data_IF_029691672623
#
_entry.id   IF_029691672623
#
_cell.length_a   1.000
_cell.length_b   1.000
_cell.length_c   1.000
_cell.angle_alpha   90.00
_cell.angle_beta   90.00
_cell.angle_gamma   90.00
#
_symmetry.space_group_name_H-M   'P 1'
#
loop_
_entity.id
_entity.type
_entity.pdbx_description
1 polymer ?
#
# COMPACT_ATOMS: atom_id res chain seq x y z
N UNK A 1 -71.74 31.67 52.35
CA UNK A 1 -70.33 31.22 52.04
C UNK A 1 -70.07 29.83 51.62
N UNK A 2 -70.19 29.46 50.74
CA UNK A 2 -69.41 28.76 49.63
C UNK A 2 -68.01 27.96 50.11
N UNK A 3 -67.49 27.04 50.19
CA UNK A 3 -66.63 26.37 49.10
C UNK A 3 -66.18 24.79 49.81
N UNK A 4 -66.30 24.25 47.97
CA UNK A 4 -65.96 22.84 47.76
C UNK A 4 -64.83 22.67 48.16
N UNK A 5 -64.60 21.07 49.08
CA UNK A 5 -63.46 20.59 49.02
C UNK A 5 -63.22 19.81 47.53
N UNK A 6 -62.20 19.58 46.36
CA UNK A 6 -61.84 19.04 45.52
C UNK A 6 -60.61 18.81 45.88
N UNK A 7 -60.29 17.26 45.81
CA UNK A 7 -58.75 16.73 45.86
C UNK A 7 -58.73 16.10 44.21
N UNK A 8 -57.47 16.66 43.62
CA UNK A 8 -57.18 16.16 42.23
C UNK A 8 -55.84 15.17 42.55
N UNK A 9 -56.05 13.86 42.37
CA UNK A 9 -54.78 13.35 42.61
C UNK A 9 -54.29 12.92 40.93
N UNK A 10 -53.26 14.11 40.88
CA UNK A 10 -52.56 13.78 39.70
C UNK A 10 -50.97 13.06 39.74
N UNK A 11 -51.26 11.64 38.74
CA UNK A 11 -50.16 10.97 38.56
C UNK A 11 -49.29 11.47 37.68
N UNK A 12 -48.25 11.72 37.48
CA UNK A 12 -47.64 12.60 36.55
C UNK A 12 -46.50 10.50 35.97
N UNK A 13 -47.05 10.11 35.27
CA UNK A 13 -46.08 8.78 34.59
C UNK A 13 -44.90 9.68 33.47
N UNK A 14 -43.90 9.78 34.34
CA UNK A 14 -42.85 9.70 33.12
C UNK A 14 -42.21 8.86 32.94
N UNK A 15 -42.52 8.09 31.26
CA UNK A 15 -41.50 7.35 30.68
C UNK A 15 -40.37 8.31 30.42
N UNK A 16 -39.99 7.78 31.08
CA UNK A 16 -38.05 8.11 30.67
C UNK A 16 -37.76 7.07 29.72
N UNK A 17 -37.68 7.17 28.41
CA UNK A 17 -37.00 7.06 26.88
C UNK A 17 -35.72 6.76 27.13
N UNK A 18 -34.60 6.17 28.05
CA UNK A 18 -33.52 6.06 27.89
C UNK A 18 -33.14 5.67 25.88
N UNK A 19 -32.82 6.20 25.22
CA UNK A 19 -32.48 6.03 24.14
C UNK A 19 -30.83 5.65 24.59
N UNK A 20 -30.70 4.22 24.82
CA UNK A 20 -29.57 3.69 24.58
C UNK A 20 -28.83 3.85 23.55
N UNK A 21 -27.87 4.72 23.28
CA UNK A 21 -27.07 4.80 22.17
C UNK A 21 -25.57 4.46 22.87
N UNK A 22 -25.85 2.84 22.51
CA UNK A 22 -24.49 1.84 23.08
C UNK A 22 -23.57 2.60 22.01
N UNK A 23 -22.86 3.91 21.65
CA UNK A 23 -21.60 3.59 20.88
C UNK A 23 -20.70 2.30 21.15
N UNK A 24 -20.61 1.85 19.94
CA UNK A 24 -19.50 0.86 19.84
C UNK A 24 -18.35 1.46 20.25
N UNK A 25 -17.42 1.11 21.05
CA UNK A 25 -16.27 1.77 21.44
C UNK A 25 -15.20 1.22 19.70
N UNK A 26 -14.55 2.43 19.40
CA UNK A 26 -13.38 2.40 18.79
C UNK A 26 -12.07 2.20 18.97
N UNK A 27 -11.43 0.62 18.51
CA UNK A 27 -9.88 0.52 18.56
C UNK A 27 -9.30 1.36 17.97
N UNK A 28 -8.36 1.65 19.12
CA UNK A 28 -7.65 3.06 18.60
C UNK A 28 -6.00 2.44 18.55
N UNK A 29 -5.15 1.86 17.13
CA UNK A 29 -4.14 0.94 17.20
C UNK A 29 -2.99 2.71 16.98
N UNK A 30 -2.01 2.29 17.85
CA UNK A 30 -0.90 2.92 17.80
C UNK A 30 0.27 2.17 16.65
N UNK A 31 0.57 3.02 15.82
CA UNK A 31 1.56 2.56 15.04
C UNK A 31 2.83 2.54 15.56
N UNK A 32 3.81 1.22 15.08
CA UNK A 32 4.73 0.90 14.62
C UNK A 32 5.45 1.01 13.52
N UNK A 33 6.77 0.94 13.48
CA UNK A 33 7.75 1.33 12.37
C UNK A 33 7.90 -0.43 11.89
N UNK A 34 7.93 -0.59 10.09
CA UNK A 34 8.35 -1.24 9.95
C UNK A 34 9.81 -1.75 10.06
N UNK A 35 10.92 -2.56 10.51
CA UNK A 35 11.85 -2.44 10.60
C UNK A 35 13.02 -3.76 9.64
N UNK A 36 11.74 -4.60 9.90
CA UNK A 36 12.29 -6.04 8.69
C UNK A 36 11.57 -6.32 7.58
N UNK A 37 11.42 -7.33 6.83
CA UNK A 37 10.84 -8.10 5.78
C UNK A 37 10.33 -9.15 6.61
N UNK A 38 8.38 -8.33 6.74
CA UNK A 38 7.35 -9.21 7.14
C UNK A 38 6.14 -10.20 6.61
N UNK A 39 6.02 -11.06 6.89
CA UNK A 39 5.13 -12.14 6.40
C UNK A 39 3.97 -11.77 7.43
N UNK A 40 2.71 -11.38 6.95
CA UNK A 40 1.63 -11.26 7.81
C UNK A 40 0.39 -11.98 7.10
N UNK A 41 0.48 -13.46 7.86
CA UNK A 41 -0.06 -14.43 7.96
C UNK A 41 -0.78 -14.79 9.31
N UNK A 42 -1.66 -13.95 10.06
CA UNK A 42 -2.43 -14.62 10.93
C UNK A 42 -3.24 -15.94 10.63
N UNK A 43 -3.48 -16.36 11.79
CA UNK A 43 -4.45 -17.96 11.60
C UNK A 43 -6.04 -17.19 12.01
N UNK A 44 -6.68 -17.07 10.97
CA UNK A 44 -8.15 -16.59 10.83
C UNK A 44 -8.81 -17.32 12.18
N UNK A 45 -9.34 -16.25 13.74
CA UNK A 45 -9.84 -16.89 14.17
C UNK A 45 -11.57 -15.78 14.06
N UNK A 46 -12.78 -17.38 14.41
CA UNK A 46 -13.97 -16.66 14.38
C UNK A 46 -14.42 -15.65 15.13
N UNK A 47 -13.74 -15.31 16.29
CA UNK A 47 -13.78 -13.79 16.93
C UNK A 47 -13.40 -12.47 16.48
N UNK A 48 -12.25 -13.06 15.52
CA UNK A 48 -11.50 -11.30 15.16
C UNK A 48 -11.55 -11.45 13.85
N UNK A 49 -12.25 -11.40 12.75
CA UNK A 49 -12.36 -10.83 11.13
C UNK A 49 -12.06 -8.88 11.37
N UNK A 50 -10.87 -9.05 10.18
CA UNK A 50 -11.09 -7.70 9.55
C UNK A 50 -11.64 -7.24 8.87
N UNK A 51 -12.41 -6.02 8.45
CA UNK A 51 -13.89 -6.25 7.70
C UNK A 51 -12.80 -4.63 6.94
N UNK A 52 -12.99 -4.33 5.43
CA UNK A 52 -12.55 -3.51 4.97
C UNK A 52 -14.23 -3.05 4.47
N UNK A 53 -14.86 -1.72 4.34
CA UNK A 53 -15.70 -0.93 3.89
C UNK A 53 -15.23 0.24 2.96
N UNK A 54 -16.03 -0.05 1.77
CA UNK A 54 -16.03 1.04 0.68
C UNK A 54 -17.29 2.37 0.80
N UNK A 55 -17.12 3.08 1.64
CA UNK A 55 -18.23 4.36 2.09
C UNK A 55 -18.65 4.87 0.27
N UNK A 56 -19.53 4.81 -0.14
CA UNK A 56 -20.36 5.31 -1.68
C UNK A 56 -20.20 6.65 -1.31
N UNK A 57 -20.14 7.04 -2.12
CA UNK A 57 -20.09 9.16 -2.05
C UNK A 57 -21.71 9.14 -1.93
N UNK A 58 -22.11 9.76 -0.43
CA UNK A 58 -23.11 10.75 -0.64
C UNK A 58 -24.06 11.38 -1.53
N UNK A 59 -23.23 12.22 -2.12
CA UNK A 59 -23.61 12.84 -3.41
C UNK A 59 -23.24 12.22 -4.67
N UNK A 60 -23.03 10.93 -5.11
CA UNK A 60 -23.10 10.32 -6.43
C UNK A 60 -24.55 9.62 -6.47
N UNK A 61 -24.86 10.48 -7.87
CA UNK A 61 -26.19 10.16 -8.35
C UNK A 61 -26.07 8.63 -8.94
N UNK A 62 -27.46 7.79 -8.64
CA UNK A 62 -27.24 6.31 -9.03
C UNK A 62 -26.79 5.92 -10.09
N UNK A 63 -25.34 5.83 -10.34
CA UNK A 63 -24.64 5.00 -11.14
C UNK A 63 -23.39 5.94 -11.77
N UNK A 64 -22.78 7.22 -11.08
CA UNK A 64 -21.89 7.59 -10.92
C UNK A 64 -20.92 8.12 -9.61
N UNK A 65 -20.28 6.51 -8.78
CA UNK A 65 -19.22 6.86 -7.88
C UNK A 65 -18.05 8.03 -8.65
N UNK A 66 -17.95 9.39 -8.63
CA UNK A 66 -16.85 10.23 -9.26
C UNK A 66 -16.18 10.97 -8.55
N UNK A 67 -16.59 10.56 -6.90
CA UNK A 67 -16.05 10.29 -6.29
C UNK A 67 -14.44 9.87 -5.61
N UNK A 68 -13.44 10.42 -4.14
CA UNK A 68 -12.85 9.76 -4.20
C UNK A 68 -13.05 8.45 -3.21
N UNK A 69 -12.64 7.24 -3.53
CA UNK A 69 -13.22 6.59 -2.89
C UNK A 69 -13.23 6.78 -1.26
N UNK A 70 -13.36 6.67 -0.42
CA UNK A 70 -12.99 6.31 1.05
C UNK A 70 -13.16 5.43 1.91
N UNK A 71 -12.36 4.52 2.49
CA UNK A 71 -12.70 3.46 3.25
C UNK A 71 -12.69 3.79 4.25
N UNK A 72 -13.60 2.41 5.59
CA UNK A 72 -13.23 2.12 6.79
C UNK A 72 -12.67 0.67 7.34
N UNK A 73 -12.26 0.40 8.37
CA UNK A 73 -12.18 -0.98 8.90
C UNK A 73 -12.48 -1.38 9.99
N UNK A 74 -12.56 -2.24 10.05
CA UNK A 74 -13.47 -2.86 11.59
C UNK A 74 -12.55 -4.08 11.86
N UNK A 75 -12.51 -3.99 13.01
CA UNK A 75 -12.24 -5.18 14.01
C UNK A 75 -13.73 -5.95 14.59
N UNK A 76 -14.07 -7.18 13.79
CA UNK A 76 -15.47 -7.21 13.74
C UNK A 76 -16.50 -6.26 13.55
N UNK A 77 -17.25 -6.42 14.77
CA UNK A 77 -17.96 -4.95 14.29
C UNK A 77 -17.52 -3.15 14.93
N UNK A 78 -16.27 -3.41 15.93
CA UNK A 78 -15.23 -2.16 16.14
C UNK A 78 -14.94 -1.38 15.51
N UNK A 79 -14.75 -0.06 15.17
CA UNK A 79 -13.98 0.20 13.99
C UNK A 79 -12.79 0.22 14.30
N UNK A 80 -12.25 0.53 13.79
CA UNK A 80 -10.01 0.80 13.59
C UNK A 80 -10.33 2.40 13.76
N UNK A 81 -9.07 2.36 14.40
CA UNK A 81 -8.76 4.15 13.89
C UNK A 81 -6.86 3.72 14.13
N UNK A 82 -6.58 4.52 13.09
CA UNK A 82 -4.92 4.57 13.25
C UNK A 82 -4.51 6.12 14.01
N UNK A 83 -3.28 5.48 15.06
CA UNK A 83 -2.86 6.93 15.87
C UNK A 83 -1.78 7.08 15.02
N UNK A 84 -1.72 8.15 13.87
CA UNK A 84 0.16 8.40 13.58
C UNK A 84 1.22 8.84 14.03
N UNK A 85 0.90 9.61 15.44
CA UNK A 85 1.99 10.20 16.19
C UNK A 85 1.64 9.71 17.96
N UNK A 86 2.48 9.21 18.66
CA UNK A 86 2.25 8.57 20.30
C UNK A 86 2.35 10.39 20.27
N UNK A 87 2.86 11.07 20.13
CA UNK A 87 2.75 12.16 20.81
C UNK A 87 1.56 13.43 20.32
N UNK A 88 0.88 13.03 19.69
CA UNK A 88 -0.71 13.48 19.39
C UNK A 88 -1.40 12.85 19.45
N UNK A 89 -1.62 12.33 20.63
CA UNK A 89 -3.18 11.29 20.88
C UNK A 89 -4.85 11.22 20.23
N UNK A 90 -4.66 13.07 20.52
CA UNK A 90 -6.15 13.26 19.77
C UNK A 90 -6.15 13.16 18.47
N UNK A 91 -5.34 12.75 17.45
CA UNK A 91 -5.34 12.48 16.16
C UNK A 91 -5.44 11.65 15.95
N UNK A 92 -6.78 11.34 15.81
CA UNK A 92 -7.05 9.69 15.00
C UNK A 92 -8.06 9.83 13.87
N UNK A 93 -7.16 9.03 12.97
CA UNK A 93 -7.71 8.61 11.74
C UNK A 93 -8.40 7.72 11.55
N UNK A 94 -9.72 7.04 10.85
CA UNK A 94 -10.71 6.29 10.90
C UNK A 94 -10.93 5.98 9.40
N UNK A 95 -10.56 6.98 8.61
CA UNK A 95 -11.03 6.73 7.36
C UNK A 95 -9.13 6.66 6.44
N UNK A 96 -9.62 5.96 5.07
CA UNK A 96 -8.66 5.40 4.47
C UNK A 96 -9.07 5.97 2.96
N UNK A 97 -7.70 6.82 2.13
CA UNK A 97 -8.16 6.82 0.53
C UNK A 97 -8.23 5.16 -0.25
N UNK A 98 -7.37 4.67 0.33
CA UNK A 98 -6.76 3.09 -0.23
C UNK A 98 -6.78 1.94 0.55
N UNK A 99 -7.78 0.94 0.45
CA UNK A 99 -7.57 -0.54 1.71
C UNK A 99 -7.67 -1.67 0.63
N UNK A 100 -7.14 -2.03 0.96
CA UNK A 100 -6.68 -3.86 0.44
C UNK A 100 -6.06 -4.93 0.85
N UNK A 101 -6.98 -5.82 1.05
CA UNK A 101 -6.34 -7.25 1.67
C UNK A 101 -5.31 -7.84 1.21
N UNK A 102 -4.22 -7.94 1.78
CA UNK A 102 -2.65 -8.41 1.15
C UNK A 102 -2.54 -9.47 1.44
N UNK A 103 -3.53 -10.55 1.97
CA UNK A 103 -3.51 -12.38 2.15
C UNK A 103 -4.79 -12.87 1.64
N UNK A 104 -4.71 -13.68 1.33
CA UNK A 104 -5.59 -14.89 1.52
C UNK A 104 -6.62 -14.63 2.89
N UNK A 105 -6.50 -14.80 3.96
CA UNK A 105 -6.94 -14.78 4.79
C UNK A 105 -7.95 -13.44 4.72
N UNK A 106 -7.55 -12.64 4.63
CA UNK A 106 -8.05 -11.49 5.17
C UNK A 106 -7.72 -11.02 6.60
N UNK A 107 -6.26 -11.36 6.61
CA UNK A 107 -6.20 -11.19 8.50
C UNK A 107 -5.15 -9.55 8.00
N UNK A 108 -4.96 -9.21 7.11
CA UNK A 108 -4.13 -8.25 6.69
C UNK A 108 -4.31 -7.33 5.51
N UNK A 109 -4.70 -5.83 6.15
CA UNK A 109 -5.10 -5.07 5.45
C UNK A 109 -4.11 -3.84 4.71
N UNK A 110 -3.50 -3.63 3.47
CA UNK A 110 -2.50 -2.34 2.66
C UNK A 110 -3.35 -1.00 3.27
N UNK A 111 -3.51 -0.35 3.76
CA UNK A 111 -4.46 1.40 4.40
C UNK A 111 -3.16 2.31 3.68
N UNK A 112 -4.12 2.87 3.30
CA UNK A 112 -3.63 4.66 2.66
C UNK A 112 -4.48 5.77 3.65
N UNK A 113 -3.77 6.60 4.44
CA UNK A 113 -4.40 7.59 5.47
C UNK A 113 -5.20 8.28 4.87
N UNK A 114 -6.77 8.46 4.46
CA UNK A 114 -7.57 10.00 4.15
C UNK A 114 -6.64 10.93 4.48
N UNK A 115 -5.86 11.62 4.07
CA UNK A 115 -5.68 13.08 4.07
C UNK A 115 -5.59 14.12 3.15
N UNK A 116 -6.03 15.31 3.51
CA UNK A 116 -6.44 16.69 2.44
C UNK A 116 -4.88 17.92 2.25
N UNK A 117 -4.04 17.46 3.12
CA UNK A 117 -3.24 18.09 2.38
C UNK A 117 -2.27 18.16 1.40
N UNK A 118 -2.85 17.35 0.23
CA UNK A 118 -2.12 16.98 -0.90
C UNK A 118 -0.85 16.70 -1.14
N UNK A 119 -0.02 16.64 -0.03
CA UNK A 119 1.01 15.32 0.08
C UNK A 119 0.27 13.52 0.07
N UNK A 120 1.46 13.15 -0.27
CA UNK A 120 1.42 11.69 -0.70
C UNK A 120 1.00 11.03 1.13
N UNK A 121 0.09 10.45 1.36
CA UNK A 121 -0.29 9.93 2.68
C UNK A 121 0.38 9.42 2.90
N UNK A 122 0.99 8.56 4.71
CA UNK A 122 1.53 7.62 5.00
C UNK A 122 0.28 6.37 4.71
N UNK A 123 1.38 5.06 4.28
CA UNK A 123 1.10 3.87 4.38
C UNK A 123 1.02 3.28 5.50
N UNK A 124 -0.16 2.20 5.57
CA UNK A 124 0.33 1.13 7.18
C UNK A 124 -0.33 -0.08 6.89
N UNK A 125 0.33 -0.91 7.20
CA UNK A 125 -0.48 -2.73 7.51
C UNK A 125 -1.20 -2.79 8.33
N UNK A 126 -2.60 -2.82 8.47
CA UNK A 126 -3.63 -3.35 9.69
C UNK A 126 -3.63 -4.67 9.47
N UNK A 127 -2.75 -5.63 11.11
CA UNK A 127 -2.95 -6.93 10.51
C UNK A 127 -3.28 -7.58 12.38
N UNK A 128 -3.97 -8.84 11.87
CA UNK A 128 -4.88 -9.66 13.11
C UNK A 128 -3.07 -10.13 13.50
N UNK A 129 -3.13 -10.32 15.17
CA UNK A 129 -1.58 -10.96 15.86
C UNK A 129 -3.04 -11.21 17.32
N UNK A 130 -3.54 -12.59 16.65
CA UNK A 130 -4.51 -13.72 17.73
C UNK A 130 -5.91 -12.58 17.38
N UNK A 131 -6.66 -12.09 18.76
CA UNK A 131 -7.49 -11.44 18.76
C UNK A 131 -7.85 -9.76 18.65
N UNK A 132 -6.34 -9.09 18.90
CA UNK A 132 -5.78 -7.93 18.24
C UNK A 132 -5.64 -7.26 17.14
N UNK A 133 -5.77 -6.44 16.67
CA UNK A 133 -5.45 -5.52 15.32
C UNK A 133 -4.03 -4.91 15.72
N UNK A 134 -2.96 -4.91 14.71
CA UNK A 134 -1.97 -4.05 14.88
C UNK A 134 -1.60 -2.99 13.62
N UNK A 135 -1.42 -1.82 13.66
CA UNK A 135 -0.55 -0.98 12.74
C UNK A 135 0.73 -1.37 12.54
N UNK A 136 1.38 -1.09 11.30
CA UNK A 136 2.66 -0.95 10.83
C UNK A 136 2.79 -0.28 9.66
N UNK A 137 3.68 1.25 10.30
CA UNK A 137 3.59 2.18 9.40
C UNK A 137 4.55 1.57 8.46
N UNK A 138 4.30 1.80 7.14
CA UNK A 138 5.25 1.93 5.39
C UNK A 138 6.21 3.16 5.92
N UNK A 139 7.03 3.43 6.25
CA UNK A 139 7.82 4.64 6.08
C UNK A 139 9.00 4.12 6.47
N UNK A 140 9.77 4.92 5.85
CA UNK A 140 11.22 4.87 5.56
C UNK A 140 11.83 6.34 5.27
N UNK A 141 12.34 6.94 6.28
CA UNK A 141 13.29 8.45 5.78
C UNK A 141 14.17 8.93 4.92
N UNK A 142 13.77 9.94 3.81
CA UNK A 142 14.53 9.58 2.45
C UNK A 142 14.93 11.33 2.84
N UNK A 143 16.41 11.53 2.51
CA UNK A 143 16.58 12.59 1.94
C UNK A 143 17.02 13.20 0.50
N UNK A 144 16.55 12.19 -0.36
CA UNK A 144 17.04 12.19 -1.96
C UNK A 144 16.51 13.43 -2.78
N UNK A 145 17.60 13.87 -3.05
CA UNK A 145 17.20 15.44 -3.87
C UNK A 145 15.92 15.20 -4.58
N UNK A 146 15.51 14.25 -5.08
CA UNK A 146 14.03 13.87 -6.04
C UNK A 146 12.87 13.29 -5.58
N UNK A 147 12.96 13.57 -3.91
CA UNK A 147 11.92 12.42 -3.50
C UNK A 147 10.69 13.21 -3.80
N UNK A 148 10.29 14.43 -4.19
CA UNK A 148 9.04 14.98 -4.27
C UNK A 148 8.35 14.60 -5.87
N UNK A 149 9.43 14.07 -6.46
CA UNK A 149 9.59 13.20 -8.15
C UNK A 149 9.06 12.18 -7.65
N UNK A 150 9.22 11.34 -7.17
CA UNK A 150 9.50 10.27 -7.04
C UNK A 150 8.64 9.13 -5.53
N UNK A 151 8.07 10.07 -4.72
CA UNK A 151 6.90 9.78 -3.66
C UNK A 151 5.99 9.76 -4.37
N UNK A 152 5.33 8.90 -4.88
CA UNK A 152 4.06 8.57 -5.94
C UNK A 152 3.04 7.84 -5.58
N UNK A 153 3.02 7.58 -4.02
CA UNK A 153 2.49 6.85 -3.25
C UNK A 153 2.40 5.30 -3.57
N UNK A 154 1.54 4.65 -3.65
CA UNK A 154 0.95 3.39 -4.31
C UNK A 154 1.28 3.38 -5.83
N UNK A 155 2.05 1.85 -6.40
CA UNK A 155 1.81 1.70 -7.73
C UNK A 155 1.49 0.38 -8.25
N UNK A 156 0.48 -0.22 -8.75
CA UNK A 156 0.56 -1.40 -8.91
C UNK A 156 1.03 -2.36 -9.70
N UNK A 157 1.82 -3.38 -8.90
CA UNK A 157 2.65 -3.87 -10.20
C UNK A 157 1.68 -5.15 -10.77
N UNK A 158 0.76 -5.23 -11.19
CA UNK A 158 -0.09 -5.96 -11.83
C UNK A 158 -0.56 -6.70 -10.34
N UNK A 159 -0.70 -8.24 -11.14
CA UNK A 159 -1.32 -8.95 -9.78
C UNK A 159 -0.56 -9.34 -8.66
N UNK A 160 0.84 -9.60 -8.48
CA UNK A 160 2.17 -9.48 -8.36
C UNK A 160 2.30 -8.67 -6.76
N UNK A 161 1.57 -7.78 -6.63
CA UNK A 161 2.03 -6.13 -5.63
C UNK A 161 1.59 -4.88 -5.81
N UNK A 162 2.12 -4.22 -4.84
CA UNK A 162 2.10 -2.92 -4.66
C UNK A 162 3.55 -2.03 -4.61
N UNK A 163 3.72 -1.51 -4.95
CA UNK A 163 4.93 -0.48 -4.56
C UNK A 163 4.58 0.62 -3.90
N UNK A 164 5.44 0.84 -2.89
CA UNK A 164 4.58 1.72 -1.77
C UNK A 164 6.10 2.62 -2.02
N UNK A 165 5.94 3.93 -2.76
CA UNK A 165 6.87 5.15 -2.46
C UNK A 165 8.20 4.45 -2.74
N UNK A 166 8.56 3.50 -3.72
CA UNK A 166 9.72 3.33 -4.15
C UNK A 166 10.63 2.45 -2.59
N UNK A 167 9.88 2.25 -1.69
CA UNK A 167 10.93 1.88 -0.46
C UNK A 167 10.40 0.34 -0.33
N UNK A 168 9.16 0.17 -0.08
CA UNK A 168 8.55 -1.34 0.05
C UNK A 168 7.50 -1.54 -0.81
N UNK A 169 7.78 -3.28 -1.15
CA UNK A 169 6.87 -4.05 -2.09
C UNK A 169 6.00 -5.22 -1.45
N UNK A 170 4.78 -5.00 -1.60
CA UNK A 170 3.93 -5.37 -0.56
C UNK A 170 3.41 -6.53 -0.98
N UNK A 171 3.41 -7.82 -1.16
CA UNK A 171 2.59 -8.99 -1.85
C UNK A 171 1.24 -9.07 -2.14
N UNK A 172 0.38 -9.09 -2.82
CA UNK A 172 -0.91 -9.40 -2.73
C UNK A 172 -1.69 -10.72 -2.25
N UNK A 173 -0.64 -11.81 -2.02
CA UNK A 173 -1.07 -13.22 -1.92
C UNK A 173 -0.46 -13.60 -0.22
N UNK A 174 0.57 -13.54 -0.35
CA UNK A 174 0.99 -14.51 1.24
C UNK A 174 1.21 -13.04 2.21
N UNK A 175 0.48 -11.61 1.63
CA UNK A 175 0.95 -10.76 3.10
C UNK A 175 2.38 -10.56 3.11
N UNK A 176 3.16 -10.46 2.39
CA UNK A 176 4.46 -10.47 2.91
C UNK A 176 4.90 -8.97 2.08
N UNK A 177 6.06 -8.04 3.20
CA UNK A 177 6.14 -6.79 2.63
C UNK A 177 7.60 -7.08 2.56
N UNK A 178 8.46 -6.26 1.80
CA UNK A 178 9.84 -6.52 1.26
C UNK A 178 9.99 -4.72 1.64
N UNK A 179 11.18 -4.86 2.12
CA UNK A 179 12.21 -3.47 2.28
C UNK A 179 12.53 -3.14 1.11
N UNK A 180 12.69 -2.50 -0.14
CA UNK A 180 13.66 -2.39 -1.31
C UNK A 180 14.89 -1.76 -0.80
N UNK A 181 15.92 -2.58 -1.18
CA UNK A 181 17.19 -1.57 -0.43
C UNK A 181 17.42 -1.04 -1.87
N UNK A 182 18.31 0.44 -1.35
CA UNK A 182 17.96 1.65 -2.16
C UNK A 182 19.44 1.33 -2.70
N UNK A 183 19.52 1.87 -3.75
CA UNK A 183 21.03 2.51 -4.39
C UNK A 183 22.05 3.30 -3.92
N UNK A 184 21.65 4.33 -2.79
CA UNK A 184 21.66 4.66 -1.82
C UNK A 184 20.86 5.13 -0.43
N UNK A 185 21.73 4.42 0.90
CA UNK A 185 20.69 3.87 1.51
C UNK A 185 20.07 4.88 2.71
N UNK A 186 20.61 6.45 2.09
CA UNK A 186 19.84 7.49 2.81
C UNK A 186 18.63 8.20 1.77
N UNK A 187 18.84 7.72 0.63
CA UNK A 187 17.99 8.08 -0.44
C UNK A 187 17.09 7.27 -0.90
N UNK A 188 15.58 7.78 -1.13
CA UNK A 188 14.55 6.49 -1.92
C UNK A 188 15.34 6.04 -3.08
N UNK A 189 15.06 5.41 -3.66
CA UNK A 189 15.18 5.12 -5.31
C UNK A 189 14.73 5.92 -5.80
N UNK A 190 15.84 6.51 -6.51
CA UNK A 190 15.44 8.14 -7.44
C UNK A 190 15.20 7.69 -9.28
N UNK A 191 14.28 6.87 -9.13
CA UNK A 191 13.90 5.93 -10.29
C UNK A 191 12.46 6.00 -10.76
N UNK A 192 12.02 5.86 -11.60
CA UNK A 192 10.15 5.34 -12.14
C UNK A 192 10.73 3.77 -12.23
N UNK A 193 9.78 3.06 -11.91
CA UNK A 193 9.40 1.96 -12.11
C UNK A 193 9.03 1.74 -13.07
N UNK A 194 9.77 0.32 -14.18
CA UNK A 194 10.03 0.46 -15.85
C UNK A 194 9.17 -0.92 -15.91
N UNK A 195 9.97 -1.93 -15.16
CA UNK A 195 9.35 -3.19 -15.97
C UNK A 195 9.13 -4.61 -14.59
N UNK A 196 9.37 -5.66 -14.75
CA UNK A 196 9.70 -6.57 -13.77
C UNK A 196 10.58 -7.98 -14.46
N UNK A 197 11.37 -8.57 -13.74
CA UNK A 197 11.85 -10.18 -15.05
C UNK A 197 10.66 -10.61 -14.72
N UNK A 198 10.67 -11.71 -15.54
CA UNK A 198 10.27 -12.80 -16.09
C UNK A 198 9.49 -13.32 -14.86
N UNK A 199 10.28 -13.94 -13.93
CA UNK A 199 9.45 -14.39 -12.61
C UNK A 199 9.56 -13.51 -11.19
N UNK A 200 8.77 -11.95 -12.03
CA UNK A 200 8.98 -11.21 -10.72
C UNK A 200 9.13 -10.43 -9.52
N UNK A 201 10.64 -11.24 -9.42
CA UNK A 201 11.09 -11.43 -8.02
C UNK A 201 11.91 -10.02 -8.36
N UNK A 202 12.24 -9.49 -9.55
CA UNK A 202 13.08 -8.12 -9.65
C UNK A 202 12.42 -7.47 -10.55
N UNK A 203 12.57 -5.78 -9.37
CA UNK A 203 11.74 -4.37 -10.17
C UNK A 203 12.59 -3.60 -10.49
N UNK A 204 12.81 -3.50 -11.60
CA UNK A 204 13.57 -2.50 -12.35
C UNK A 204 13.12 -1.08 -12.63
N UNK A 205 13.73 -0.69 -12.45
CA UNK A 205 13.93 1.07 -12.01
C UNK A 205 14.80 1.97 -12.65
N UNK A 206 14.06 2.60 -13.50
CA UNK A 206 14.57 3.62 -14.67
C UNK A 206 15.69 4.97 -13.77
N UNK A 207 16.62 4.91 -13.17
CA UNK A 207 17.11 6.00 -13.43
C UNK A 207 17.96 6.73 -14.10
N UNK A 208 18.88 7.81 -13.66
CA UNK A 208 19.77 8.84 -14.48
C UNK A 208 20.61 7.41 -15.56
N UNK A 209 20.29 7.76 -16.63
CA UNK A 209 20.97 6.86 -17.90
C UNK A 209 21.23 5.69 -17.76
N UNK A 210 20.27 4.86 -16.34
CA UNK A 210 20.33 3.15 -16.05
C UNK A 210 19.27 2.76 -15.65
N UNK A 211 19.28 1.38 -15.59
CA UNK A 211 18.14 0.51 -14.80
C UNK A 211 18.94 -0.19 -13.49
N UNK A 212 18.47 0.61 -12.35
CA UNK A 212 19.02 0.03 -11.37
C UNK A 212 17.50 -0.85 -11.01
N UNK A 213 17.92 -2.33 -10.53
CA UNK A 213 17.43 -3.78 -10.24
C UNK A 213 17.96 -3.87 -8.92
N UNK A 214 16.71 -4.27 -8.33
CA UNK A 214 15.90 -4.93 -6.63
C UNK A 214 15.39 -6.31 -7.11
N UNK A 215 16.57 -7.26 -6.70
CA UNK A 215 15.67 -8.38 -6.36
C UNK A 215 15.07 -8.50 -4.98
N UNK A 216 13.92 -7.94 -5.12
CA UNK A 216 13.50 -7.70 -3.56
C UNK A 216 13.11 -8.87 -2.62
N UNK A 217 13.31 -9.87 -2.94
CA UNK A 217 13.19 -11.21 -1.94
C UNK A 217 14.51 -11.51 -1.18
N UNK A 218 15.59 -10.96 -2.16
CA UNK A 218 17.12 -11.49 -1.26
C UNK A 218 17.58 -9.64 -0.84
N UNK A 219 16.85 -8.39 -1.14
CA UNK A 219 17.85 -7.39 -1.42
C UNK A 219 18.67 -7.02 -1.99
N UNK A 220 19.51 -7.93 -3.12
CA UNK A 220 20.53 -7.95 -4.07
C UNK A 220 20.27 -6.77 -5.16
N UNK A 221 21.05 -5.97 -5.49
CA UNK A 221 20.85 -4.99 -6.29
C UNK A 221 21.61 -5.55 -8.08
N UNK A 222 21.52 -4.76 -8.55
CA UNK A 222 22.33 -4.92 -9.71
C UNK A 222 21.99 -3.36 -10.87
N UNK A 223 23.42 -2.72 -10.77
CA UNK A 223 23.10 -1.55 -12.19
C UNK A 223 23.18 -1.85 -13.38
N UNK A 224 22.68 -1.49 -14.33
CA UNK A 224 23.13 -1.56 -16.01
C UNK A 224 22.44 -0.48 -16.34
N UNK A 225 24.46 0.07 -16.52
CA UNK A 225 24.10 1.50 -17.56
C UNK A 225 23.70 1.51 -18.84
N UNK A 226 22.91 2.44 -19.16
CA UNK A 226 22.29 2.76 -20.40
C UNK A 226 22.91 3.29 -21.42
N UNK A 227 23.63 2.84 -22.64
CA UNK A 227 24.33 3.50 -23.42
C UNK A 227 23.88 5.21 -24.06
N UNK A 228 24.61 5.88 -24.36
CA UNK A 228 24.29 7.35 -24.19
C UNK A 228 23.22 7.47 -26.08
N UNK A 229 23.04 6.37 -27.05
CA UNK A 229 22.59 5.47 -27.68
C UNK A 229 20.88 5.28 -27.40
N UNK A 230 20.31 5.05 -26.23
CA UNK A 230 19.74 4.39 -25.64
C UNK A 230 18.75 5.78 -25.68
N UNK A 231 17.06 5.09 -26.27
CA UNK A 231 16.26 6.39 -26.27
C UNK A 231 15.67 6.36 -24.58
N UNK A 232 15.98 8.58 -24.82
CA UNK A 232 15.39 8.77 -23.75
C UNK A 232 14.11 8.97 -23.18
N UNK A 233 13.37 8.77 -23.90
CA UNK A 233 11.24 8.82 -23.53
C UNK A 233 11.06 6.90 -23.70
N UNK A 234 10.05 6.75 -22.29
CA UNK A 234 9.88 5.26 -22.13
C UNK A 234 9.41 4.40 -22.93
N UNK A 235 8.54 5.27 -23.84
CA UNK A 235 8.26 4.17 -24.64
C UNK A 235 8.70 3.64 -25.89
N UNK A 236 10.15 4.56 -26.28
CA UNK A 236 11.38 3.60 -27.45
C UNK A 236 12.10 3.23 -26.20
N UNK A 237 12.42 3.60 -25.15
CA UNK A 237 13.15 2.48 -24.38
C UNK A 237 12.64 1.34 -24.09
N UNK A 238 11.29 0.79 -24.03
CA UNK A 238 10.85 -0.18 -24.25
C UNK A 238 11.51 -1.51 -25.17
N UNK A 239 11.05 -0.94 -26.26
CA UNK A 239 11.18 -1.61 -27.56
C UNK A 239 12.87 -1.57 -27.89
N UNK A 240 13.51 -0.56 -27.41
CA UNK A 240 15.29 -0.72 -27.30
C UNK A 240 15.09 -1.66 -26.48
N UNK A 241 15.18 -1.97 -25.24
CA UNK A 241 15.41 -3.15 -24.02
C UNK A 241 15.50 -3.99 -25.17
N UNK A 242 13.81 -4.55 -25.28
CA UNK A 242 13.90 -5.85 -25.98
C UNK A 242 14.81 -6.42 -27.54
N UNK A 243 15.45 -5.18 -27.45
CA UNK A 243 16.01 -5.59 -28.73
C UNK A 243 17.88 -5.87 -28.41
N UNK A 244 18.23 -4.93 -27.39
CA UNK A 244 19.68 -5.06 -27.08
C UNK A 244 20.20 -5.22 -25.57
N UNK A 245 18.94 -6.07 -25.17
CA UNK A 245 19.09 -6.25 -23.87
C UNK A 245 18.34 -7.82 -23.67
N UNK A 246 19.26 -8.35 -22.80
CA UNK A 246 18.57 -10.26 -21.95
C UNK A 246 18.66 -10.24 -20.85
N UNK A 247 17.62 -11.20 -20.42
CA UNK A 247 17.51 -11.50 -19.29
C UNK A 247 18.42 -12.82 -18.73
N UNK A 248 19.73 -12.75 -18.05
CA UNK A 248 20.08 -13.23 -17.40
C UNK A 248 20.04 -13.60 -15.53
N UNK A 249 20.23 -15.48 -15.86
CA UNK A 249 20.58 -15.90 -14.52
C UNK A 249 22.09 -15.83 -13.98
N UNK A 250 21.90 -14.89 -12.48
CA UNK A 250 23.40 -15.20 -12.13
C UNK A 250 23.52 -16.34 -11.42
N UNK A 251 24.91 -16.42 -10.87
CA UNK A 251 25.06 -18.15 -9.52
C UNK A 251 24.09 -18.39 -8.64
N UNK A 252 23.33 -17.23 -7.99
CA UNK A 252 22.16 -17.12 -7.16
C UNK A 252 21.02 -17.53 -7.66
N UNK A 253 20.70 -18.21 -9.28
CA UNK A 253 19.67 -18.14 -9.65
C UNK A 253 18.82 -16.62 -10.17
N UNK A 254 18.72 -15.57 -9.77
CA UNK A 254 18.55 -14.22 -9.96
C UNK A 254 18.79 -13.58 -11.33
N UNK A 255 17.59 -13.13 -11.40
CA UNK A 255 17.36 -12.69 -13.00
C UNK A 255 17.66 -11.10 -13.20
N UNK A 256 18.29 -10.78 -13.93
CA UNK A 256 18.73 -9.42 -14.16
C UNK A 256 19.19 -9.29 -15.71
N UNK A 257 18.27 -8.39 -15.75
CA UNK A 257 19.04 -7.28 -17.27
C UNK A 257 19.62 -6.80 -17.32
N UNK A 258 20.54 -7.26 -18.75
CA UNK A 258 21.76 -6.75 -19.21
C UNK A 258 21.79 -6.58 -20.08
N UNK A 259 22.70 -5.50 -20.89
CA UNK A 259 23.17 -5.87 -22.21
C UNK A 259 23.61 -7.03 -23.26
N UNK A 260 23.01 -6.80 -23.99
CA UNK A 260 23.39 -8.62 -24.89
C UNK A 260 24.53 -8.10 -25.56
N UNK A 261 25.87 -8.94 -25.02
CA UNK A 261 26.61 -9.76 -25.88
C UNK A 261 26.70 -9.34 -27.31
N UNK A 262 27.29 -9.04 -28.76
CA UNK A 262 26.62 -8.53 -29.45
C UNK A 262 26.06 -9.95 -30.31
N UNK A 263 26.91 -10.74 -29.45
CA UNK A 263 26.31 -12.57 -30.43
C UNK A 263 24.81 -12.89 -30.01
N UNK A 264 24.24 -12.62 -28.93
CA UNK A 264 22.72 -13.02 -28.50
C UNK A 264 21.56 -12.32 -28.43
N UNK A 265 21.95 -10.88 -29.58
CA UNK A 265 20.88 -10.53 -29.97
C UNK A 265 19.84 -11.36 -30.49
N UNK A 266 18.43 -11.35 -30.06
CA UNK A 266 17.67 -12.28 -31.27
C UNK A 266 17.31 -12.00 -32.52
N UNK A 267 18.06 -12.21 -33.50
CA UNK A 267 17.65 -11.51 -35.02
C UNK A 267 16.57 -11.91 -35.49
N UNK A 268 15.94 -11.15 -36.00
CA UNK A 268 14.78 -11.22 -36.64
C UNK A 268 15.08 -12.55 -37.80
N UNK A 269 14.44 -13.36 -38.11
CA UNK A 269 14.46 -14.23 -39.12
C UNK A 269 14.23 -13.81 -41.00
N UNK A 270 14.28 -12.91 -40.68
CA UNK A 270 13.93 -11.58 -42.04
C UNK A 270 15.18 -11.39 -42.67
N UNK A 271 16.71 -11.26 -40.99
CA UNK A 271 17.42 -11.02 -41.70
C UNK A 271 18.32 -12.06 -42.27
N UNK A 272 17.88 -13.37 -42.38
CA UNK A 272 18.66 -14.70 -43.08
C UNK A 272 17.82 -14.76 -44.24
N UNK A 273 17.24 -14.45 -44.89
CA UNK A 273 16.95 -14.17 -46.16
C UNK A 273 17.67 -12.81 -47.27
N UNK A 274 18.71 -13.79 -47.17
CA UNK A 274 19.63 -13.48 -48.85
C UNK A 274 19.47 -14.61 -49.58
#
# INVERSE_FOLDING_TARGET
MLFLRSRYILVSFGLLLFSCKSSVDTVVLQSQVLETDTVFKAQKNEKSELRVFNIPNADASAGENTGPQVFKLNLGDQPLAIQPDAKNPEKLITEFAFASFINSQHTAALVQLQDNSGLVAPFYIISLDGEKAKAYSLYRGSEGPQDSRFTKGQSEIGRSGYLINNDFFVTRVDGRVYKLARQEPGQRIQGLHFMNSADRQTLVFLVNSALYQVHYPSGKTYTQPLPASAPKKPSGLFAWIQQNMVWERDKDQILWLKSSAADNRVRNLNEFKK
#
